data_IF_667611243669
#
_entry.id   IF_667611243669
#
_cell.length_a   1.000
_cell.length_b   1.000
_cell.length_c   1.000
_cell.angle_alpha   90.00
_cell.angle_beta   90.00
_cell.angle_gamma   90.00
#
_symmetry.space_group_name_H-M   'P 1'
#
loop_
_entity.id
_entity.type
_entity.pdbx_description
1 polymer ?
#
# COMPACT_ATOMS: atom_id res chain seq x y z
N UNK A 1 25.69 -35.52 -41.73
CA UNK A 1 26.34 -34.89 -40.17
C UNK A 1 25.34 -35.02 -38.94
N UNK A 2 25.76 -36.26 -38.11
CA UNK A 2 24.98 -36.45 -36.99
C UNK A 2 24.75 -35.25 -36.19
N UNK A 3 23.74 -34.74 -35.54
CA UNK A 3 23.86 -33.78 -34.76
C UNK A 3 24.37 -33.42 -33.68
N UNK A 4 24.51 -32.36 -33.44
CA UNK A 4 25.68 -32.54 -31.85
C UNK A 4 25.32 -32.78 -30.79
N UNK A 5 25.65 -33.56 -29.65
CA UNK A 5 24.76 -34.38 -28.92
C UNK A 5 24.36 -32.97 -27.84
N UNK A 6 24.16 -31.83 -28.31
CA UNK A 6 23.23 -30.88 -27.27
C UNK A 6 21.90 -30.58 -27.39
N UNK A 7 21.64 -30.32 -28.41
CA UNK A 7 20.36 -30.00 -29.16
C UNK A 7 19.10 -30.68 -28.35
N UNK A 8 19.39 -32.10 -27.93
CA UNK A 8 18.27 -33.07 -27.40
C UNK A 8 17.74 -32.32 -26.25
N UNK A 9 19.25 -32.48 -25.32
CA UNK A 9 18.60 -31.76 -23.64
C UNK A 9 17.96 -30.59 -23.85
N UNK A 10 18.02 -29.38 -24.86
CA UNK A 10 17.41 -28.30 -24.61
C UNK A 10 15.38 -28.52 -24.72
N UNK A 11 15.68 -28.76 -25.89
CA UNK A 11 14.07 -29.47 -26.00
C UNK A 11 13.49 -30.03 -24.90
N UNK A 12 14.19 -30.99 -24.34
CA UNK A 12 13.90 -31.78 -23.15
C UNK A 12 13.46 -31.01 -21.61
N UNK A 13 14.21 -30.14 -21.97
CA UNK A 13 14.92 -28.97 -20.27
C UNK A 13 13.19 -28.11 -20.48
N UNK A 14 13.13 -27.24 -21.56
CA UNK A 14 12.12 -26.21 -21.80
C UNK A 14 10.82 -27.27 -22.03
N UNK A 15 10.86 -27.74 -22.30
CA UNK A 15 9.27 -28.84 -23.47
C UNK A 15 8.84 -27.55 -24.00
N UNK A 16 7.44 -28.38 -24.29
CA UNK A 16 6.94 -28.05 -25.83
C UNK A 16 5.99 -26.46 -25.40
N UNK A 17 5.40 -26.68 -24.35
CA UNK A 17 4.90 -25.63 -23.79
C UNK A 17 5.51 -24.08 -23.79
N UNK A 18 7.01 -24.45 -23.19
CA UNK A 18 7.79 -23.41 -22.99
C UNK A 18 8.43 -22.87 -24.55
N UNK A 19 8.54 -23.42 -25.70
CA UNK A 19 9.21 -22.83 -27.21
C UNK A 19 8.62 -21.73 -27.13
N UNK A 20 7.70 -20.90 -26.73
CA UNK A 20 7.20 -19.75 -27.11
C UNK A 20 7.92 -18.43 -26.72
N UNK A 21 8.33 -19.16 -25.44
CA UNK A 21 9.33 -18.04 -24.46
C UNK A 21 10.98 -18.16 -24.67
N UNK A 22 10.81 -19.11 -26.08
CA UNK A 22 13.01 -19.44 -25.97
C UNK A 22 13.47 -18.20 -27.10
N UNK A 23 14.55 -18.15 -26.94
CA UNK A 23 15.22 -16.86 -27.76
C UNK A 23 16.16 -17.88 -27.95
N UNK A 24 16.62 -18.53 -29.53
CA UNK A 24 17.53 -19.13 -29.98
C UNK A 24 18.62 -17.37 -30.58
N UNK A 25 19.30 -17.56 -30.17
CA UNK A 25 20.64 -16.59 -30.58
C UNK A 25 21.77 -16.98 -31.25
N UNK A 26 21.41 -16.33 -32.60
CA UNK A 26 23.30 -16.89 -33.44
C UNK A 26 24.01 -15.78 -33.40
N UNK A 27 25.25 -16.20 -33.07
CA UNK A 27 26.81 -15.55 -32.81
C UNK A 27 27.95 -15.81 -34.08
N UNK A 28 29.15 -14.94 -33.49
CA UNK A 28 30.04 -14.71 -34.63
C UNK A 28 30.25 -14.68 -35.44
N UNK A 29 28.94 -13.46 -35.72
CA UNK A 29 28.65 -13.41 -37.61
C UNK A 29 29.70 -12.46 -38.15
N UNK A 30 30.62 -11.88 -37.23
CA UNK A 30 31.71 -10.66 -37.58
C UNK A 30 32.59 -11.42 -37.55
N UNK A 31 33.31 -12.98 -37.41
CA UNK A 31 33.80 -13.50 -37.94
C UNK A 31 33.78 -14.32 -39.02
N UNK A 32 33.04 -14.41 -39.65
CA UNK A 32 32.25 -14.41 -41.05
C UNK A 32 33.29 -13.82 -42.43
N UNK A 33 34.07 -14.36 -42.73
CA UNK A 33 34.98 -13.60 -44.46
C UNK A 33 33.53 -12.89 -45.23
N UNK A 34 33.89 -11.65 -45.09
CA UNK A 34 33.17 -10.54 -45.31
C UNK A 34 32.82 -11.00 -47.30
N UNK A 35 34.10 -11.75 -47.69
CA UNK A 35 33.58 -12.34 -48.85
C UNK A 35 32.52 -13.46 -49.50
N UNK A 36 31.76 -14.00 -48.33
CA UNK A 36 30.96 -15.09 -48.68
C UNK A 36 29.75 -15.12 -47.39
N UNK A 37 29.48 -14.16 -47.57
CA UNK A 37 27.97 -13.82 -46.07
C UNK A 37 26.86 -15.03 -46.20
N UNK A 38 26.68 -15.40 -47.64
CA UNK A 38 25.58 -16.42 -47.78
C UNK A 38 25.95 -18.03 -46.83
N UNK A 39 27.19 -18.18 -46.51
CA UNK A 39 27.66 -19.47 -45.86
C UNK A 39 26.89 -19.20 -44.26
N UNK A 40 26.99 -17.91 -43.58
CA UNK A 40 26.38 -17.87 -42.47
C UNK A 40 24.99 -17.58 -42.44
N UNK A 41 24.43 -17.61 -43.79
CA UNK A 41 22.42 -17.45 -43.77
C UNK A 41 22.28 -19.08 -43.99
N UNK A 42 23.22 -19.72 -44.88
CA UNK A 42 22.82 -20.98 -45.11
C UNK A 42 22.79 -21.94 -43.85
N UNK A 43 24.01 -21.19 -42.77
CA UNK A 43 23.71 -22.34 -41.48
C UNK A 43 22.78 -21.51 -40.83
N UNK A 44 22.30 -20.53 -40.51
CA UNK A 44 20.70 -20.47 -40.12
C UNK A 44 19.93 -21.40 -40.71
N UNK A 45 19.92 -20.85 -42.06
CA UNK A 45 18.78 -21.74 -42.73
C UNK A 45 18.97 -23.20 -42.16
N UNK A 46 19.73 -23.88 -42.23
CA UNK A 46 20.02 -25.51 -41.75
C UNK A 46 19.87 -25.72 -39.98
N UNK A 47 19.78 -25.04 -39.21
CA UNK A 47 19.62 -24.61 -38.00
C UNK A 47 17.93 -24.42 -37.93
N UNK A 48 17.28 -23.88 -38.47
CA UNK A 48 15.87 -23.36 -38.37
C UNK A 48 15.27 -24.68 -39.07
N UNK A 49 16.20 -25.09 -40.35
CA UNK A 49 15.22 -26.21 -41.36
C UNK A 49 15.20 -27.59 -40.30
N UNK A 50 16.10 -28.44 -39.64
CA UNK A 50 16.78 -29.07 -39.06
C UNK A 50 15.45 -29.46 -38.04
N UNK A 51 14.77 -30.67 -37.39
CA UNK A 51 14.15 -30.84 -36.51
C UNK A 51 15.04 -31.13 -35.53
N UNK A 52 16.07 -31.97 -35.93
CA UNK A 52 17.11 -32.02 -34.92
C UNK A 52 17.95 -31.26 -33.73
N UNK A 53 17.97 -29.92 -34.79
CA UNK A 53 18.54 -28.70 -34.08
C UNK A 53 17.16 -27.49 -33.25
N UNK A 54 17.10 -26.48 -34.34
CA UNK A 54 16.68 -25.36 -33.89
C UNK A 54 14.83 -26.05 -34.71
N UNK A 55 14.62 -26.57 -35.68
CA UNK A 55 13.49 -26.70 -36.14
C UNK A 55 12.07 -26.83 -35.10
N UNK A 56 12.40 -27.88 -33.89
CA UNK A 56 11.39 -28.14 -33.71
C UNK A 56 11.07 -26.89 -32.57
N UNK A 57 11.71 -26.17 -31.91
CA UNK A 57 11.67 -24.98 -31.18
C UNK A 57 11.29 -23.74 -32.14
N UNK A 58 11.77 -23.83 -33.47
CA UNK A 58 11.06 -22.70 -34.23
C UNK A 58 9.76 -22.87 -34.49
N UNK A 59 8.93 -24.08 -34.76
CA UNK A 59 7.85 -24.45 -35.05
C UNK A 59 6.98 -23.76 -33.72
N UNK A 60 8.06 -24.56 -32.31
CA UNK A 60 7.00 -24.26 -31.44
C UNK A 60 6.60 -23.00 -30.99
N UNK A 61 7.53 -21.79 -32.22
CA UNK A 61 6.65 -20.53 -31.62
C UNK A 61 8.62 -19.66 -30.99
N UNK A 62 9.56 -20.82 -30.90
CA UNK A 62 11.06 -19.76 -30.68
C UNK A 62 11.62 -18.70 -31.83
N UNK A 63 12.05 -17.86 -31.53
CA UNK A 63 12.35 -16.71 -31.82
C UNK A 63 13.67 -17.11 -32.23
N UNK A 64 14.39 -16.37 -33.56
CA UNK A 64 15.63 -16.36 -33.68
C UNK A 64 16.21 -15.08 -34.29
N UNK A 65 16.97 -15.08 -33.57
CA UNK A 65 17.90 -13.68 -33.59
C UNK A 65 19.38 -13.63 -33.85
N UNK A 66 19.77 -12.69 -34.55
CA UNK A 66 21.66 -12.73 -34.46
C UNK A 66 21.94 -11.63 -33.81
N UNK A 67 23.07 -11.92 -32.71
CA UNK A 67 23.57 -11.31 -32.05
C UNK A 67 25.22 -10.96 -32.87
N UNK A 68 25.42 -9.54 -33.25
CA UNK A 68 26.37 -8.78 -34.20
C UNK A 68 27.57 -8.20 -33.60
N UNK A 69 27.66 -9.12 -31.71
CA UNK A 69 28.84 -8.54 -31.13
C UNK A 69 28.50 -7.28 -30.43
N UNK A 70 27.45 -6.16 -31.16
CA UNK A 70 27.40 -5.12 -30.68
C UNK A 70 26.58 -4.71 -29.37
N UNK A 71 26.26 -3.34 -28.79
CA UNK A 71 25.67 -3.59 -27.50
C UNK A 71 23.92 -3.46 -27.90
N UNK A 72 24.10 -2.86 -29.20
CA UNK A 72 22.49 -2.35 -29.47
C UNK A 72 21.85 -3.77 -30.04
N UNK A 73 22.91 -4.68 -30.68
CA UNK A 73 22.67 -6.39 -30.85
C UNK A 73 21.99 -6.93 -29.68
N UNK A 74 22.65 -6.70 -28.71
CA UNK A 74 22.53 -7.40 -27.19
C UNK A 74 20.95 -6.89 -26.74
N UNK A 75 20.83 -5.50 -26.76
CA UNK A 75 19.73 -5.09 -26.02
C UNK A 75 18.58 -5.22 -27.00
N UNK A 76 18.29 -5.28 -28.35
CA UNK A 76 17.46 -5.87 -29.26
C UNK A 76 16.91 -7.32 -28.96
N UNK A 77 17.86 -8.23 -28.34
CA UNK A 77 17.82 -9.38 -28.11
C UNK A 77 16.92 -9.23 -26.62
N UNK A 78 17.08 -8.54 -25.80
CA UNK A 78 17.03 -8.17 -24.25
C UNK A 78 15.74 -7.68 -24.57
N UNK A 79 14.96 -6.71 -25.16
CA UNK A 79 13.74 -6.36 -25.51
C UNK A 79 12.80 -7.09 -25.79
N UNK A 80 13.28 -8.27 -26.59
CA UNK A 80 12.37 -9.09 -27.43
C UNK A 80 12.52 -9.83 -26.27
N UNK A 81 13.13 -10.67 -25.52
CA UNK A 81 12.62 -11.13 -24.05
C UNK A 81 11.63 -10.74 -23.04
N UNK A 82 12.13 -9.28 -22.59
CA UNK A 82 10.72 -8.45 -21.82
C UNK A 82 9.74 -8.49 -22.71
N UNK A 83 9.73 -8.41 -23.96
CA UNK A 83 8.53 -8.43 -24.99
C UNK A 83 7.69 -9.80 -24.56
N UNK A 84 8.43 -10.69 -24.87
CA UNK A 84 7.48 -12.05 -25.01
C UNK A 84 7.08 -12.60 -23.40
N UNK A 85 8.13 -12.26 -22.41
CA UNK A 85 7.39 -12.21 -21.00
C UNK A 85 6.15 -11.37 -20.61
N UNK A 86 5.96 -9.93 -21.03
CA UNK A 86 4.66 -9.39 -21.36
C UNK A 86 3.64 -9.32 -21.48
N UNK A 87 3.72 -10.25 -22.75
CA UNK A 87 2.60 -10.87 -23.86
C UNK A 87 2.42 -11.94 -23.45
N UNK A 88 3.07 -13.22 -23.05
CA UNK A 88 3.02 -14.41 -23.15
C UNK A 88 2.52 -14.89 -21.93
N UNK A 89 3.61 -13.78 -20.67
CA UNK A 89 3.37 -14.11 -19.40
C UNK A 89 4.37 -14.75 -18.97
N UNK A 90 4.51 -16.17 -17.53
CA UNK A 90 5.50 -16.81 -17.40
C UNK A 90 5.11 -17.93 -17.76
N UNK A 91 5.90 -19.01 -17.93
CA UNK A 91 6.22 -20.05 -18.65
C UNK A 91 6.45 -21.02 -17.80
N UNK A 92 6.41 -22.28 -17.52
CA UNK A 92 6.90 -23.26 -16.46
C UNK A 92 7.76 -24.53 -17.27
N UNK A 93 9.11 -24.48 -17.06
CA UNK A 93 9.78 -25.43 -17.77
C UNK A 93 9.50 -26.92 -17.12
N UNK A 94 10.19 -27.46 -18.44
CA UNK A 94 9.35 -29.06 -17.80
C UNK A 94 10.38 -29.40 -16.86
N UNK A 95 11.57 -28.76 -16.92
CA UNK A 95 12.38 -29.28 -15.69
C UNK A 95 11.91 -29.37 -14.25
N UNK A 96 11.36 -27.63 -14.22
CA UNK A 96 10.76 -27.14 -13.04
C UNK A 96 9.35 -27.98 -12.52
N UNK A 97 8.32 -28.51 -13.32
CA UNK A 97 7.38 -29.13 -13.52
C UNK A 97 7.96 -30.75 -12.67
N UNK A 98 8.91 -31.67 -13.12
CA UNK A 98 10.06 -32.53 -13.14
C UNK A 98 10.36 -32.81 -11.56
N UNK A 99 11.08 -31.46 -11.44
CA UNK A 99 12.01 -31.49 -10.12
C UNK A 99 11.00 -31.24 -8.67
N UNK A 100 9.82 -30.29 -9.18
CA UNK A 100 9.17 -29.79 -8.03
C UNK A 100 7.92 -30.12 -7.95
N UNK A 101 6.95 -30.18 -8.72
CA UNK A 101 5.80 -30.81 -8.69
C UNK A 101 5.61 -32.48 -8.75
N UNK A 102 6.36 -33.25 -9.60
CA UNK A 102 6.85 -34.63 -9.71
C UNK A 102 7.57 -35.12 -8.62
N UNK A 103 8.53 -34.21 -7.98
CA UNK A 103 9.42 -34.79 -7.29
C UNK A 103 10.77 -35.43 -7.94
N UNK A 104 10.92 -35.32 -8.54
CA UNK A 104 11.97 -36.50 -9.45
C UNK A 104 13.57 -36.36 -9.02
N UNK A 105 14.41 -37.08 -9.02
CA UNK A 105 15.62 -36.43 -9.10
C UNK A 105 16.51 -36.12 -10.27
N UNK A 106 17.00 -35.13 -10.08
CA UNK A 106 17.64 -34.80 -11.45
C UNK A 106 18.39 -35.53 -12.63
N UNK A 107 18.55 -36.52 -12.26
CA UNK A 107 19.08 -37.89 -12.91
C UNK A 107 17.80 -38.61 -14.06
N UNK A 108 16.68 -38.26 -13.42
CA UNK A 108 15.98 -39.30 -13.68
C UNK A 108 14.74 -38.24 -14.61
N UNK A 109 14.93 -36.65 -14.29
CA UNK A 109 14.29 -35.92 -15.38
C UNK A 109 14.07 -35.98 -17.24
N UNK A 110 13.26 -35.38 -17.96
CA UNK A 110 13.16 -36.03 -19.56
C UNK A 110 15.22 -35.30 -19.57
N UNK A 111 15.73 -34.20 -18.98
CA UNK A 111 16.86 -33.63 -19.98
C UNK A 111 18.18 -34.13 -19.25
N UNK A 112 17.61 -34.59 -17.74
CA UNK A 112 18.61 -35.06 -17.24
C UNK A 112 19.45 -36.59 -17.94
N UNK A 113 18.24 -37.45 -18.67
CA UNK A 113 18.46 -39.14 -19.16
C UNK A 113 19.01 -38.71 -20.34
N UNK A 114 18.52 -37.20 -21.44
CA UNK A 114 19.37 -36.99 -22.23
C UNK A 114 21.02 -36.70 -22.15
N UNK A 115 21.18 -35.76 -21.39
CA UNK A 115 22.66 -35.62 -21.08
C UNK A 115 23.20 -36.53 -20.23
N UNK A 116 22.63 -37.96 -19.78
CA UNK A 116 23.10 -39.06 -19.24
C UNK A 116 23.29 -40.04 -20.49
N UNK A 117 22.54 -39.78 -21.91
CA UNK A 117 22.71 -40.79 -22.71
C UNK A 117 23.86 -40.27 -23.70
N UNK A 118 23.68 -39.29 -24.14
CA UNK A 118 25.18 -38.35 -24.33
C UNK A 118 26.24 -38.63 -24.24
N UNK A 119 26.38 -38.80 -22.80
CA UNK A 119 27.92 -38.87 -21.99
C UNK A 119 28.11 -40.88 -22.04
N UNK A 120 27.50 -41.10 -22.17
CA UNK A 120 27.29 -42.67 -22.16
C UNK A 120 28.25 -43.01 -23.60
N UNK A 121 27.39 -42.42 -24.30
CA UNK A 121 27.75 -42.49 -25.93
C UNK A 121 28.95 -41.53 -26.23
N UNK A 122 29.26 -40.46 -25.88
CA UNK A 122 30.72 -40.32 -25.67
C UNK A 122 31.67 -40.54 -25.02
N UNK A 123 31.80 -41.48 -23.66
CA UNK A 123 32.22 -42.58 -23.41
C UNK A 123 32.82 -43.71 -24.30
N UNK A 124 31.48 -44.52 -24.76
CA UNK A 124 31.68 -45.39 -25.85
C UNK A 124 32.59 -45.43 -26.88
N UNK A 125 32.27 -43.76 -27.39
CA UNK A 125 33.44 -43.37 -28.86
C UNK A 125 34.79 -43.37 -28.37
N UNK A 126 34.94 -42.49 -27.24
CA UNK A 126 36.50 -42.34 -26.65
C UNK A 126 37.08 -43.90 -26.20
N UNK A 127 36.31 -44.69 -25.96
CA UNK A 127 37.18 -46.48 -25.02
C UNK A 127 37.05 -47.12 -26.22
N UNK A 128 36.14 -46.80 -27.49
CA UNK A 128 36.67 -47.48 -28.81
C UNK A 128 37.95 -46.87 -29.55
N UNK A 129 37.88 -45.35 -29.42
CA UNK A 129 39.35 -45.07 -29.72
C UNK A 129 40.24 -45.50 -28.77
N UNK A 130 40.47 -45.43 -28.05
CA UNK A 130 41.47 -46.05 -27.16
C UNK A 130 41.69 -47.38 -27.34
N UNK A 131 40.74 -48.23 -27.77
CA UNK A 131 41.15 -49.66 -28.19
C UNK A 131 42.11 -49.26 -29.18
N UNK A 132 41.43 -48.95 -30.08
CA UNK A 132 42.00 -49.26 -31.67
C UNK A 132 43.45 -48.49 -31.35
N UNK A 133 44.03 -47.18 -30.82
CA UNK A 133 45.28 -46.78 -30.41
C UNK A 133 46.11 -48.06 -30.01
N UNK A 134 45.44 -48.81 -28.82
CA UNK A 134 46.06 -50.01 -28.20
C UNK A 134 46.37 -51.12 -29.21
N UNK A 135 45.40 -51.14 -29.99
CA UNK A 135 45.77 -52.23 -30.92
C UNK A 135 47.04 -51.76 -31.84
N UNK A 136 46.84 -50.92 -32.55
CA UNK A 136 48.02 -50.11 -33.40
C UNK A 136 49.03 -49.92 -32.97
N UNK A 137 49.27 -50.11 -31.17
CA UNK A 137 50.52 -49.63 -30.31
C UNK A 137 51.00 -51.22 -30.64
N UNK A 138 49.86 -52.59 -29.80
CA UNK A 138 50.23 -53.86 -29.82
C UNK A 138 51.17 -54.44 -31.22
N UNK A 139 50.62 -53.67 -32.30
CA UNK A 139 50.96 -54.40 -33.69
C UNK A 139 52.39 -53.70 -34.37
N UNK A 140 52.40 -52.54 -33.52
CA UNK A 140 53.64 -51.70 -34.22
C UNK A 140 55.26 -52.11 -32.89
N UNK A 141 54.62 -52.98 -31.84
CA UNK A 141 55.47 -53.68 -31.07
C UNK A 141 56.21 -54.87 -31.67
N UNK A 142 54.95 -55.47 -32.26
CA UNK A 142 55.75 -56.67 -32.78
C UNK A 142 56.47 -56.62 -33.64
N UNK A 143 56.37 -55.23 -34.42
CA UNK A 143 57.51 -55.11 -35.65
C UNK A 143 58.26 -53.88 -35.17
N UNK A 144 59.58 -54.86 -34.12
CA UNK A 144 60.44 -54.07 -33.76
C UNK A 144 61.74 -53.74 -34.51
N UNK A 145 60.90 -51.76 -34.77
CA UNK A 145 61.81 -50.19 -35.09
C UNK A 145 62.51 -50.29 -33.73
N UNK A 146 63.99 -49.74 -33.53
CA UNK A 146 64.25 -48.93 -32.40
C UNK A 146 64.06 -47.58 -32.50
N UNK A 147 63.58 -46.72 -33.01
CA UNK A 147 62.77 -45.30 -32.92
C UNK A 147 61.51 -45.23 -32.26
N UNK A 148 60.96 -46.60 -32.54
CA UNK A 148 59.10 -46.94 -32.29
C UNK A 148 59.28 -47.00 -31.06
N UNK A 149 60.21 -47.88 -30.08
CA UNK A 149 60.90 -47.76 -28.81
C UNK A 149 60.78 -46.42 -27.95
N UNK A 150 61.71 -45.48 -28.86
CA UNK A 150 61.92 -44.35 -28.63
C UNK A 150 60.88 -43.26 -28.20
N UNK A 151 59.90 -43.44 -29.30
CA UNK A 151 58.82 -43.11 -29.46
C UNK A 151 57.81 -43.29 -28.62
N UNK A 152 57.45 -44.62 -28.06
CA UNK A 152 57.32 -44.55 -27.02
C UNK A 152 57.08 -44.41 -25.89
N UNK A 153 58.38 -44.70 -25.46
CA UNK A 153 59.02 -44.18 -23.64
C UNK A 153 58.12 -42.42 -24.00
N UNK A 154 58.46 -41.92 -25.14
CA UNK A 154 58.27 -40.41 -25.23
C UNK A 154 56.40 -39.65 -24.61
N UNK A 155 55.59 -40.78 -25.28
CA UNK A 155 54.10 -41.35 -25.21
C UNK A 155 53.82 -41.46 -24.22
N UNK A 156 54.54 -42.71 -23.42
CA UNK A 156 54.18 -43.15 -22.34
C UNK A 156 54.29 -41.80 -21.03
N UNK A 157 55.63 -41.28 -21.62
CA UNK A 157 55.78 -40.39 -20.29
C UNK A 157 54.77 -39.48 -20.55
N UNK A 158 54.51 -38.76 -21.74
CA UNK A 158 53.17 -37.65 -22.12
C UNK A 158 51.70 -37.87 -21.71
N UNK A 159 51.40 -39.85 -21.50
CA UNK A 159 50.35 -40.14 -20.66
C UNK A 159 50.53 -40.40 -19.00
N UNK A 160 51.52 -40.50 -18.67
CA UNK A 160 51.71 -40.27 -17.39
C UNK A 160 51.22 -39.22 -16.96
N UNK A 161 52.75 -38.06 -17.42
CA UNK A 161 52.10 -36.79 -17.16
C UNK A 161 50.45 -35.76 -17.47
N UNK A 162 49.66 -36.38 -18.35
CA UNK A 162 48.02 -36.65 -18.55
C UNK A 162 47.17 -37.16 -17.43
N UNK A 163 47.72 -38.12 -16.82
CA UNK A 163 47.35 -38.72 -15.73
C UNK A 163 47.14 -38.17 -14.30
N UNK A 164 48.69 -37.33 -14.19
CA UNK A 164 49.13 -36.86 -13.30
C UNK A 164 47.83 -35.59 -13.12
N UNK A 165 47.96 -34.86 -14.54
CA UNK A 165 47.31 -33.35 -14.35
C UNK A 165 45.74 -33.99 -14.07
N UNK A 166 44.94 -35.35 -15.09
CA UNK A 166 44.00 -35.40 -14.27
C UNK A 166 43.28 -35.80 -12.90
N UNK A 167 44.70 -36.07 -12.05
CA UNK A 167 44.67 -36.41 -10.77
C UNK A 167 44.26 -35.26 -9.90
N UNK A 168 45.37 -34.20 -10.68
CA UNK A 168 45.20 -32.90 -9.83
C UNK A 168 44.15 -32.05 -10.27
N UNK A 169 43.21 -32.45 -11.75
CA UNK A 169 41.82 -31.90 -12.29
C UNK A 169 41.20 -32.63 -10.73
N UNK A 170 41.22 -33.49 -10.73
CA UNK A 170 39.75 -34.01 -9.65
C UNK A 170 39.88 -33.66 -9.02
N UNK A 171 41.26 -33.31 -7.87
CA UNK A 171 41.30 -32.89 -6.52
C UNK A 171 41.27 -31.32 -6.55
N UNK A 172 41.45 -30.56 -7.83
CA UNK A 172 40.47 -29.59 -7.55
C UNK A 172 38.79 -28.70 -7.73
N UNK A 173 38.62 -30.37 -8.84
CA UNK A 173 37.03 -30.37 -8.92
C UNK A 173 36.17 -30.53 -7.71
N UNK A 174 37.28 -31.51 -7.02
CA UNK A 174 36.65 -32.18 -5.64
C UNK A 174 36.40 -31.02 -4.39
N UNK A 175 37.72 -29.87 -4.26
CA UNK A 175 37.72 -28.53 -3.64
C UNK A 175 36.99 -27.66 -3.84
N UNK A 176 36.73 -27.58 -5.24
CA UNK A 176 35.52 -26.81 -5.70
C UNK A 176 34.14 -26.69 -5.38
N UNK A 177 33.91 -27.84 -5.55
CA UNK A 177 32.30 -29.03 -5.05
C UNK A 177 32.47 -28.58 -3.36
N UNK A 178 33.28 -28.51 -2.72
CA UNK A 178 33.63 -28.37 -1.07
C UNK A 178 32.97 -27.65 -0.90
N UNK A 179 33.68 -26.46 -1.81
CA UNK A 179 33.46 -24.70 -1.32
C UNK A 179 32.42 -24.57 -2.10
N UNK A 180 31.79 -25.11 -2.70
CA UNK A 180 30.29 -24.49 -3.62
C UNK A 180 29.50 -24.95 -2.38
N UNK A 181 29.46 -26.67 -1.75
CA UNK A 181 28.60 -26.91 -0.51
C UNK A 181 28.44 -26.20 0.53
N UNK A 182 29.68 -25.68 1.04
CA UNK A 182 29.52 -24.37 2.41
C UNK A 182 29.31 -23.40 2.20
N UNK A 183 29.08 -22.56 0.38
CA UNK A 183 28.38 -21.30 0.33
C UNK A 183 27.00 -21.88 0.19
N UNK A 184 26.32 -23.18 -0.14
CA UNK A 184 25.06 -23.36 -0.35
C UNK A 184 24.67 -23.33 1.40
N UNK A 185 25.04 -24.02 1.78
CA UNK A 185 25.13 -24.05 3.56
C UNK A 185 24.69 -22.89 4.15
N UNK A 186 26.10 -21.92 3.91
CA UNK A 186 25.65 -20.35 4.39
C UNK A 186 24.80 -19.73 3.89
N UNK A 187 24.51 -20.08 2.46
CA UNK A 187 23.08 -19.27 1.72
C UNK A 187 21.94 -19.93 2.44
N UNK A 188 21.59 -20.85 3.10
CA UNK A 188 20.73 -21.85 3.84
C UNK A 188 20.67 -21.14 5.31
N UNK A 189 21.56 -21.05 5.60
CA UNK A 189 21.71 -20.49 7.37
C UNK A 189 21.23 -19.11 7.25
N UNK A 190 21.92 -18.37 6.13
CA UNK A 190 21.02 -16.37 6.08
C UNK A 190 20.01 -16.90 5.79
N UNK A 191 19.14 -17.45 5.15
CA UNK A 191 18.02 -17.76 4.67
C UNK A 191 17.01 -17.98 5.99
N UNK A 192 17.28 -18.95 6.82
CA UNK A 192 16.78 -19.24 7.85
C UNK A 192 17.00 -17.64 8.83
N UNK A 193 17.77 -17.24 8.81
CA UNK A 193 18.01 -15.83 9.65
C UNK A 193 17.05 -14.91 8.85
N UNK A 194 17.07 -14.92 8.00
CA UNK A 194 16.17 -13.67 6.94
C UNK A 194 14.86 -14.35 7.56
N UNK A 195 13.99 -15.42 7.62
CA UNK A 195 13.35 -16.03 7.85
C UNK A 195 12.54 -15.50 9.40
N UNK A 196 13.57 -15.99 9.93
CA UNK A 196 13.13 -15.91 11.73
C UNK A 196 12.89 -13.81 11.84
N UNK A 197 13.69 -13.33 11.34
CA UNK A 197 13.55 -11.92 11.71
C UNK A 197 12.49 -11.50 10.93
N UNK A 198 11.96 -11.80 9.95
CA UNK A 198 10.89 -11.76 8.92
C UNK A 198 9.63 -12.18 9.93
N UNK A 199 9.45 -13.13 10.78
CA UNK A 199 8.49 -13.67 11.80
C UNK A 199 8.25 -12.31 12.83
N UNK A 200 9.34 -12.29 13.58
CA UNK A 200 9.46 -11.25 14.37
C UNK A 200 9.10 -9.86 14.40
N UNK A 201 9.08 -9.37 12.86
CA UNK A 201 8.70 -8.35 12.52
C UNK A 201 7.47 -8.34 12.26
N UNK A 202 6.77 -9.73 11.48
CA UNK A 202 5.28 -9.23 11.66
C UNK A 202 4.36 -9.73 13.23
N UNK A 203 5.73 -10.42 14.35
CA UNK A 203 4.97 -10.39 15.70
C UNK A 203 4.84 -8.82 16.10
N UNK A 204 5.23 -8.05 15.87
CA UNK A 204 5.59 -6.51 16.26
C UNK A 204 4.65 -5.97 15.37
N UNK A 205 4.58 -5.82 14.09
CA UNK A 205 3.61 -5.30 13.52
C UNK A 205 1.86 -5.87 13.75
N UNK A 206 1.23 -7.17 13.90
CA UNK A 206 0.73 -7.91 14.61
C UNK A 206 -0.02 -7.10 16.01
N UNK A 207 1.06 -6.95 17.23
CA UNK A 207 0.95 -6.40 18.04
C UNK A 207 0.73 -4.63 17.91
N UNK A 208 1.24 -4.27 17.17
CA UNK A 208 1.38 -2.69 16.72
C UNK A 208 -0.96 -2.54 16.50
N UNK A 209 -0.46 -3.45 15.69
CA UNK A 209 -2.03 -3.61 15.53
C UNK A 209 -3.10 -3.75 16.10
N UNK A 210 -2.88 -4.66 16.90
CA UNK A 210 -3.79 -5.01 18.05
C UNK A 210 -3.71 -3.80 19.23
N UNK A 211 -2.71 -2.95 20.00
CA UNK A 211 -2.69 -2.12 20.35
C UNK A 211 -3.43 -0.52 19.26
N UNK A 212 -3.40 -0.71 18.44
CA UNK A 212 -3.59 0.26 17.50
C UNK A 212 -5.53 -0.15 17.80
N UNK A 213 -6.14 -1.11 17.48
CA UNK A 213 -7.60 -1.46 17.71
C UNK A 213 -7.92 -1.26 18.87
N UNK A 214 -7.27 -1.21 20.34
CA UNK A 214 -7.41 -0.99 21.57
C UNK A 214 -7.58 0.62 21.38
N UNK A 215 -6.66 1.19 21.36
CA UNK A 215 -7.03 2.40 21.46
C UNK A 215 -8.25 3.18 20.58
N UNK A 216 -8.30 2.96 19.02
CA UNK A 216 -9.76 3.16 18.82
C UNK A 216 -10.64 2.78 19.24
N UNK A 217 -11.05 1.73 20.13
CA UNK A 217 -12.19 1.08 21.19
C UNK A 217 -12.43 1.91 22.64
N UNK A 218 -10.82 2.42 23.07
CA UNK A 218 -10.61 3.68 23.95
C UNK A 218 -11.42 4.51 23.73
N UNK A 219 -10.97 5.43 22.51
CA UNK A 219 -11.59 6.57 22.01
C UNK A 219 -12.20 6.64 21.60
N UNK A 220 -13.52 5.72 21.15
CA UNK A 220 -15.05 5.35 20.57
C UNK A 220 -15.53 5.55 22.24
N UNK A 221 -14.74 4.75 22.79
CA UNK A 221 -15.77 4.79 24.40
C UNK A 221 -15.43 6.20 25.48
N UNK A 222 -14.68 7.35 25.10
CA UNK A 222 -14.34 8.32 25.91
C UNK A 222 -15.33 9.47 24.87
N UNK A 223 -15.15 9.63 23.53
CA UNK A 223 -16.16 10.03 22.46
C UNK A 223 -17.54 9.50 23.17
N UNK A 224 -18.32 8.38 23.18
CA UNK A 224 -19.20 8.25 23.62
C UNK A 224 -19.84 9.34 25.15
N UNK A 225 -18.72 9.34 26.26
CA UNK A 225 -18.76 9.43 27.51
C UNK A 225 -18.74 11.30 27.26
N UNK A 226 -17.89 11.66 26.14
CA UNK A 226 -17.84 13.11 26.42
C UNK A 226 -19.29 13.79 25.66
N UNK A 227 -19.85 12.88 24.79
CA UNK A 227 -21.64 13.21 24.43
C UNK A 227 -22.53 13.04 24.93
N UNK A 228 -22.60 12.16 25.75
CA UNK A 228 -23.35 11.74 27.11
C UNK A 228 -23.18 12.95 28.10
N UNK A 229 -22.12 13.35 28.29
CA UNK A 229 -22.03 15.17 29.01
C UNK A 229 -22.24 16.16 28.34
N UNK A 230 -22.23 16.36 27.31
CA UNK A 230 -22.72 16.92 26.83
C UNK A 230 -24.08 17.24 26.62
N UNK A 231 -24.96 16.12 26.31
CA UNK A 231 -26.17 16.13 26.91
C UNK A 231 -26.48 16.11 27.84
N UNK A 232 -26.44 15.97 28.76
CA UNK A 232 -26.15 16.08 30.31
C UNK A 232 -26.25 17.29 30.85
N UNK A 233 -25.59 18.20 30.23
CA UNK A 233 -25.03 19.64 30.57
C UNK A 233 -26.53 20.49 29.89
N UNK A 234 -26.89 20.11 28.19
CA UNK A 234 -27.63 20.63 27.74
C UNK A 234 -29.23 20.44 27.91
N UNK A 235 -29.46 18.88 28.38
CA UNK A 235 -30.86 18.72 29.45
C UNK A 235 -30.96 19.64 30.64
N UNK A 236 -30.02 19.85 31.55
CA UNK A 236 -29.81 20.89 32.94
C UNK A 236 -30.36 22.06 32.81
N UNK A 237 -29.58 22.42 31.58
CA UNK A 237 -29.66 23.93 30.57
C UNK A 237 -31.54 24.28 30.33
N UNK A 238 -31.94 23.39 29.75
CA UNK A 238 -33.05 23.76 29.37
C UNK A 238 -34.20 22.91 30.66
N UNK A 239 -34.02 22.78 31.58
CA UNK A 239 -34.51 22.56 32.66
C UNK A 239 -34.56 23.79 33.55
N UNK A 240 -33.35 24.60 33.37
CA UNK A 240 -33.35 25.71 34.11
C UNK A 240 -34.02 26.90 33.65
N UNK A 241 -34.00 27.16 32.33
CA UNK A 241 -34.90 28.18 30.99
C UNK A 241 -36.32 27.46 31.57
N UNK A 242 -36.73 26.30 31.41
CA UNK A 242 -38.50 25.96 31.64
C UNK A 242 -38.59 26.19 32.88
N UNK A 243 -37.65 25.85 33.93
CA UNK A 243 -37.98 27.08 35.50
C UNK A 243 -38.21 28.28 35.99
N UNK A 244 -37.40 28.75 34.87
CA UNK A 244 -37.06 30.48 34.87
C UNK A 244 -38.04 30.93 34.23
N UNK A 245 -38.60 30.72 33.32
CA UNK A 245 -40.09 30.64 32.41
C UNK A 245 -41.69 30.32 32.86
N UNK A 246 -41.03 29.65 33.86
CA UNK A 246 -42.41 28.87 34.85
C UNK A 246 -42.72 29.87 35.75
N UNK A 247 -41.11 30.62 36.52
CA UNK A 247 -41.26 31.48 37.71
C UNK A 247 -42.01 33.16 37.35
N UNK A 248 -41.48 33.36 35.83
CA UNK A 248 -41.92 34.33 35.17
C UNK A 248 -43.17 34.15 34.58
N UNK A 249 -43.91 33.13 34.25
CA UNK A 249 -45.38 33.36 34.30
C UNK A 249 -46.04 33.47 35.45
N UNK A 250 -45.33 32.42 36.40
CA UNK A 250 -46.30 33.24 37.52
C UNK A 250 -46.24 34.41 37.84
N UNK A 251 -45.38 34.97 38.02
CA UNK A 251 -45.32 36.47 38.52
C UNK A 251 -45.97 37.32 37.78
N UNK A 252 -46.04 37.07 36.08
CA UNK A 252 -46.83 37.96 34.99
C UNK A 252 -48.32 37.66 35.82
N UNK A 253 -48.30 35.84 35.73
CA UNK A 253 -50.59 35.79 36.12
C UNK A 253 -50.39 36.44 37.67
N UNK A 254 -49.88 36.78 38.73
CA UNK A 254 -49.73 37.65 39.68
C UNK A 254 -50.10 39.14 39.77
N UNK A 255 -49.12 39.52 38.49
CA UNK A 255 -49.45 41.06 37.95
C UNK A 255 -50.42 41.04 37.44
N UNK A 256 -51.17 40.38 37.20
CA UNK A 256 -52.76 40.53 36.35
C UNK A 256 -53.24 40.23 37.20
N UNK A 257 -53.95 39.49 38.18
CA UNK A 257 -54.24 39.25 39.44
C UNK A 257 -54.28 40.78 40.11
N UNK A 258 -53.32 41.23 40.36
CA UNK A 258 -53.38 42.55 40.93
C UNK A 258 -53.77 43.62 40.29
N UNK A 259 -53.59 43.28 38.94
CA UNK A 259 -54.22 44.31 38.05
C UNK A 259 -55.50 44.55 37.97
N UNK A 260 -55.95 43.48 38.20
CA UNK A 260 -57.31 42.89 38.14
C UNK A 260 -58.17 43.47 39.04
N UNK A 261 -57.33 43.02 40.56
CA UNK A 261 -57.86 43.84 41.73
C UNK A 261 -58.03 45.59 42.12
N UNK A 262 -56.63 45.86 41.56
CA UNK A 262 -56.56 47.36 41.32
C UNK A 262 -57.73 48.15 40.96
N UNK A 263 -58.24 47.20 39.17
CA UNK A 263 -59.18 48.17 38.30
C UNK A 263 -60.33 47.69 39.47
N UNK A 264 -60.68 46.80 39.70
CA UNK A 264 -62.05 46.79 40.82
C UNK A 264 -62.12 47.14 41.72
N UNK A 265 -61.35 47.62 42.78
CA UNK A 265 -61.47 48.39 43.66
C UNK A 265 -61.27 49.98 43.00
N UNK A 266 -60.96 50.48 42.29
CA UNK A 266 -60.99 51.52 41.52
C UNK A 266 -62.77 51.98 40.44
N UNK A 267 -63.30 50.87 39.82
CA UNK A 267 -64.44 50.56 39.96
C UNK A 267 -65.31 51.07 41.18
N UNK A 268 -64.65 50.56 42.21
CA UNK A 268 -65.85 50.21 43.46
C UNK A 268 -65.65 51.48 44.27
N UNK A 269 -64.76 52.02 43.94
CA UNK A 269 -64.17 53.64 44.33
C UNK A 269 -64.82 54.69 43.78
N UNK A 270 -65.48 54.74 42.50
CA UNK A 270 -65.72 55.26 41.41
C UNK A 270 -67.46 55.56 41.52
N UNK A 271 -67.89 53.95 41.39
CA UNK A 271 -69.00 53.86 42.33
C UNK A 271 -69.81 54.53 43.55
N UNK A 272 -68.97 54.06 44.54
CA UNK A 272 -69.20 55.33 45.69
C UNK A 272 -69.18 56.85 45.72
N UNK A 273 -67.78 57.04 45.03
CA UNK A 273 -68.31 58.71 44.61
C UNK A 273 -69.17 58.88 43.74
N UNK A 274 -69.51 58.45 42.87
CA UNK A 274 -70.92 58.62 42.62
C UNK A 274 -71.88 58.33 43.04
N UNK A 275 -72.10 57.42 44.37
CA UNK A 275 -73.55 57.59 45.03
C UNK A 275 -73.47 58.70 46.46
N UNK A 276 -72.02 59.20 46.84
CA UNK A 276 -71.84 60.27 47.88
C UNK A 276 -71.84 62.02 46.55
N UNK A 277 -71.97 61.59 45.55
CA UNK A 277 -72.39 62.60 44.78
C UNK A 277 -73.82 62.55 44.27
N UNK A 278 -74.48 61.74 44.62
CA UNK A 278 -75.58 61.53 44.55
C UNK A 278 -76.43 62.32 46.04
N UNK A 279 -76.07 61.43 46.76
CA UNK A 279 -76.35 62.33 48.27
C UNK A 279 -76.30 64.05 48.49
N UNK A 280 -75.08 64.08 48.04
CA UNK A 280 -74.82 65.43 48.28
C UNK A 280 -75.35 66.21 47.39
N UNK A 281 -75.75 65.70 45.90
CA UNK A 281 -77.39 67.03 45.03
C UNK A 281 -78.44 66.55 45.96
N UNK A 282 -78.89 65.34 46.66
CA UNK A 282 -80.17 65.54 47.40
C UNK A 282 -80.18 66.33 48.45
N UNK A 283 -78.71 66.31 49.74
CA UNK A 283 -78.88 67.60 50.53
C UNK A 283 -79.01 68.54 50.59
N UNK A 284 -77.42 68.79 49.04
CA UNK A 284 -77.95 70.42 48.21
C UNK A 284 -79.58 70.80 47.67
N UNK A 285 -80.22 70.16 47.43
CA UNK A 285 -81.60 69.75 47.28
C UNK A 285 -82.21 70.41 48.46
N UNK A 286 -82.08 69.80 49.93
CA UNK A 286 -82.73 69.80 51.10
C UNK A 286 -82.26 71.03 51.80
N UNK A 287 -81.13 71.71 51.37
CA UNK A 287 -80.41 72.88 52.60
C UNK A 287 -80.20 74.40 51.85
N UNK A 288 -81.47 74.65 51.02
CA UNK A 288 -81.19 75.80 50.41
C UNK A 288 -82.49 76.98 50.28
N UNK A 289 -83.20 75.96 51.78
CA UNK A 289 -83.98 77.18 52.25
C UNK A 289 -83.83 77.71 53.53
N UNK A 290 -83.23 78.63 53.65
CA UNK A 290 -83.20 79.52 55.29
C UNK A 290 -81.70 79.38 55.20
N UNK A 291 -80.63 80.24 55.46
CA UNK A 291 -80.77 81.32 55.76
C UNK A 291 -80.21 82.60 54.72
N UNK A 292 -80.80 83.75 54.42
CA UNK A 292 -80.53 85.19 53.49
C UNK A 292 -79.39 85.77 54.52
N UNK A 293 -78.41 86.27 53.98
CA UNK A 293 -77.93 88.08 54.37
C UNK A 293 -77.58 88.12 55.82
N UNK A 294 -76.38 88.31 55.92
CA UNK A 294 -75.58 89.63 56.08
C UNK A 294 -74.04 89.51 56.83
N UNK A 295 -72.96 90.31 55.93
CA UNK A 295 -72.15 91.40 57.15
C UNK A 295 -70.57 90.87 56.76
N UNK A 296 -70.26 91.12 55.83
CA UNK A 296 -68.47 91.23 56.07
C UNK A 296 -68.11 92.57 56.85
N UNK A 297 -67.03 92.47 57.68
CA UNK A 297 -65.75 93.59 57.84
C UNK A 297 -64.44 92.81 58.07
N UNK A 298 -63.78 93.13 58.02
CA UNK A 298 -62.11 94.06 57.97
C UNK A 298 -61.42 93.20 59.00
N UNK A 299 -60.18 92.61 58.45
CA UNK A 299 -59.11 92.44 59.07
C UNK A 299 -58.39 92.48 60.20
N UNK A 300 -57.44 91.16 60.40
CA UNK A 300 -55.58 92.08 60.41
C UNK A 300 -54.65 90.70 61.49
N UNK A 301 -53.89 90.41 60.75
CA UNK A 301 -53.01 89.55 61.05
C UNK A 301 -52.91 88.24 60.89
N UNK A 302 -51.48 87.37 60.98
CA UNK A 302 -49.93 87.98 60.65
C UNK A 302 -48.97 86.52 60.06
N UNK A 303 -48.05 86.64 59.04
CA UNK A 303 -46.64 86.05 59.22
C UNK A 303 -47.10 84.48 59.80
N UNK A 304 -46.17 83.99 58.98
CA UNK A 304 -44.92 83.28 57.84
C UNK A 304 -44.75 82.26 57.86
N UNK A 305 -43.72 81.32 57.05
CA UNK A 305 -43.13 82.02 55.91
C UNK A 305 -42.39 80.74 55.31
N UNK A 306 -42.78 80.52 53.70
CA UNK A 306 -41.26 79.95 52.94
C UNK A 306 -41.32 78.27 53.58
N UNK A 307 -40.88 77.50 52.69
CA UNK A 307 -40.02 77.68 51.41
C UNK A 307 -40.33 77.18 49.95
N UNK A 308 -39.97 77.94 48.92
CA UNK A 308 -39.95 77.45 47.22
C UNK A 308 -38.78 77.07 47.13
N UNK A 309 -38.66 76.49 45.60
CA UNK A 309 -37.99 76.46 45.02
C UNK A 309 -36.78 74.73 44.42
N UNK A 310 -37.47 74.70 43.47
CA UNK A 310 -36.81 74.56 42.17
C UNK A 310 -35.53 74.84 42.35
N UNK A 311 -34.54 73.99 41.67
CA UNK A 311 -33.36 73.89 40.34
C UNK A 311 -32.72 72.49 39.96
N UNK A 312 -32.49 72.07 38.93
CA UNK A 312 -31.43 71.70 38.02
C UNK A 312 -30.35 70.76 38.53
N UNK A 313 -30.07 69.55 37.82
CA UNK A 313 -28.97 69.06 36.61
C UNK A 313 -28.43 68.26 37.21
N UNK A 314 -27.44 67.69 36.32
CA UNK A 314 -26.76 66.90 35.51
C UNK A 314 -27.44 65.04 35.41
N UNK A 315 -27.25 64.43 34.74
CA UNK A 315 -26.23 64.18 33.55
C UNK A 315 -26.30 62.50 33.28
N UNK A 316 -25.32 62.19 31.92
CA UNK A 316 -25.02 60.97 31.54
C UNK A 316 -25.86 60.33 30.43
N UNK A 317 -25.89 60.64 28.96
CA UNK A 317 -24.79 59.91 27.90
C UNK A 317 -25.27 58.70 27.81
N UNK A 318 -26.34 58.30 26.53
CA UNK A 318 -25.59 57.62 25.10
C UNK A 318 -25.30 56.35 25.41
N UNK A 319 -25.93 55.35 24.69
CA UNK A 319 -26.05 55.84 22.94
C UNK A 319 -26.84 54.93 22.18
N UNK A 320 -27.27 54.82 21.40
CA UNK A 320 -28.20 54.04 20.38
C UNK A 320 -27.69 53.77 19.20
N UNK A 321 -27.89 52.48 18.48
CA UNK A 321 -27.93 51.71 17.40
C UNK A 321 -26.37 52.02 16.43
N UNK A 322 -25.96 50.71 15.76
CA UNK A 322 -25.90 50.55 13.95
C UNK A 322 -24.62 49.97 13.86
N UNK A 323 -24.56 48.65 13.36
CA UNK A 323 -24.04 47.87 11.73
C UNK A 323 -22.96 48.14 11.98
N UNK A 324 -23.20 46.90 10.62
CA UNK A 324 -21.72 45.95 10.18
C UNK A 324 -20.17 45.92 10.81
N UNK A 325 -19.49 44.68 10.30
CA UNK A 325 -20.06 44.10 8.58
C UNK A 325 -18.90 42.34 9.11
N UNK A 326 -19.25 41.97 7.95
CA UNK A 326 -18.80 40.56 7.45
C UNK A 326 -17.18 40.22 7.30
N UNK A 327 -16.74 39.20 7.95
CA UNK A 327 -15.57 38.69 7.21
C UNK A 327 -15.11 37.80 8.32
N UNK A 328 -15.32 35.78 7.54
CA UNK A 328 -14.97 35.35 6.37
C UNK A 328 -13.61 35.29 6.89
N UNK A 329 -13.09 33.69 7.06
CA UNK A 329 -11.62 33.16 7.32
C UNK A 329 -11.97 31.95 7.89
N UNK A 330 -12.08 30.77 7.55
CA UNK A 330 -10.74 30.23 6.80
C UNK A 330 -10.03 29.29 7.42
N UNK A 331 -9.58 27.92 7.22
CA UNK A 331 -9.20 27.11 7.68
C UNK A 331 -8.92 26.72 8.90
N UNK A 332 -8.97 25.60 9.69
CA UNK A 332 -8.03 24.58 9.42
C UNK A 332 -8.52 22.89 9.63
#
# INVERSE_FOLDING_TARGET
MAPPPFFGGIVALCGKNAFGHVILCTSMWDTLDTTVPEVGDQREKELIARSEFWGAMHTGGSQVVRWLGTKDSAQTVVDKIIKIHKENGKAMLKIQEELVDEGMSLDKTGAGREVQREIIAAKAELQQEIQQLQNAHAEMMRQSDEELAKTLATQKEAFEQRLQKEAEYEQRLAAATSEQQQLIAAFEEKAAEYALARREQMEDEESFKDAQAHFATEVESLEKRIKDQEDLMEQRRLEQELKEAEELKAELEKQRIDEEKTAAMHEENVTLQLEKKARRKEKMRDGVAILGVVAGVVFCGRRRSHHESRFDRYGGIDDRWLRFGVKNTGQL
#
